data_IF_395682703736
#
_entry.id   IF_395682703736
#
_cell.length_a   1.000
_cell.length_b   1.000
_cell.length_c   1.000
_cell.angle_alpha   90.00
_cell.angle_beta   90.00
_cell.angle_gamma   90.00
#
_symmetry.space_group_name_H-M   'P 1'
#
loop_
_entity.id
_entity.type
_entity.pdbx_description
1 polymer ?
#
# COMPACT_ATOMS: atom_id res chain seq x y z
N UNK A 1 -4.48 2.56 8.05
CA UNK A 1 -3.89 2.15 6.39
C UNK A 1 -3.86 1.15 5.84
N UNK A 2 -5.25 1.08 4.72
CA UNK A 2 -5.41 -0.32 3.86
C UNK A 2 -4.51 -0.22 2.62
N UNK A 3 -4.47 -1.42 2.17
CA UNK A 3 -3.72 -1.78 1.44
C UNK A 3 -3.29 -0.87 0.07
N UNK A 4 -4.68 0.06 -0.69
CA UNK A 4 -4.35 0.86 -1.23
C UNK A 4 -3.70 2.13 -0.81
N UNK A 5 -3.72 2.59 0.42
CA UNK A 5 -3.04 3.99 0.91
C UNK A 5 -1.75 3.34 1.02
N UNK A 6 -0.86 2.23 1.61
CA UNK A 6 0.14 1.99 1.50
C UNK A 6 0.85 1.93 -0.07
N UNK A 7 -0.02 1.28 -1.20
CA UNK A 7 0.17 1.67 -2.55
C UNK A 7 0.69 2.66 -3.19
N UNK A 8 -0.50 3.52 -3.00
CA UNK A 8 -0.62 4.85 -2.97
C UNK A 8 0.41 5.50 -2.72
N UNK A 9 1.29 5.10 -1.52
CA UNK A 9 2.29 5.73 -0.61
C UNK A 9 3.89 5.47 -1.09
N UNK A 10 3.39 4.44 -1.72
CA UNK A 10 4.38 3.46 -2.51
C UNK A 10 5.03 4.30 -3.72
N UNK A 11 3.88 4.46 -4.52
CA UNK A 11 4.13 5.17 -5.84
C UNK A 11 4.48 6.28 -5.72
N UNK A 12 3.64 7.19 -4.65
CA UNK A 12 4.32 8.43 -4.40
C UNK A 12 5.76 9.23 -4.37
N UNK A 13 6.66 7.81 -3.53
CA UNK A 13 8.14 8.21 -3.17
C UNK A 13 8.70 7.74 -4.27
N UNK A 14 8.36 6.59 -5.55
CA UNK A 14 8.85 6.81 -6.95
C UNK A 14 8.51 7.24 -7.50
N UNK A 15 7.39 7.87 -8.12
CA UNK A 15 6.45 8.90 -8.79
C UNK A 15 6.63 10.48 -8.59
N UNK A 16 7.23 10.83 -7.35
CA UNK A 16 7.81 12.15 -6.81
C UNK A 16 9.23 12.76 -8.13
N UNK A 17 8.38 12.90 -9.00
CA UNK A 17 9.43 12.90 -10.38
C UNK A 17 10.50 14.46 -9.37
N UNK A 18 11.48 13.85 -10.00
CA UNK A 18 12.91 14.64 -10.74
C UNK A 18 12.40 16.22 -10.70
N UNK A 19 11.61 17.13 -10.97
CA UNK A 19 11.30 18.00 -10.93
C UNK A 19 11.63 19.00 -9.44
N UNK A 20 11.15 18.54 -8.22
CA UNK A 20 10.67 19.37 -7.10
C UNK A 20 11.27 18.92 -5.75
N UNK A 21 12.09 17.61 -5.84
CA UNK A 21 13.06 17.52 -4.78
C UNK A 21 14.16 16.42 -5.23
N UNK A 22 15.25 16.62 -5.61
CA UNK A 22 16.23 16.10 -5.68
C UNK A 22 16.21 14.46 -6.59
N UNK A 23 17.50 13.85 -6.74
CA UNK A 23 17.59 12.25 -6.90
C UNK A 23 17.12 11.54 -6.35
N UNK A 24 16.33 10.34 -6.89
CA UNK A 24 15.81 9.56 -6.10
C UNK A 24 17.01 8.70 -5.66
N UNK A 25 17.20 8.27 -4.17
CA UNK A 25 17.99 7.77 -3.57
C UNK A 25 18.03 6.01 -3.21
N UNK A 26 18.39 5.43 -2.89
CA UNK A 26 18.53 3.56 -2.37
C UNK A 26 17.21 3.63 -1.38
N UNK A 27 17.35 4.72 -0.77
CA UNK A 27 17.16 4.55 0.51
C UNK A 27 15.14 4.70 0.26
N UNK A 28 14.81 5.83 -0.24
CA UNK A 28 13.51 6.00 -1.24
C UNK A 28 12.93 4.72 -2.33
N UNK A 29 14.04 3.40 -2.65
CA UNK A 29 13.29 2.45 -2.92
C UNK A 29 13.08 1.94 -1.75
N UNK A 30 14.12 1.58 -0.86
CA UNK A 30 13.82 0.92 0.18
C UNK A 30 12.58 1.47 1.38
N UNK A 31 12.33 2.27 1.17
CA UNK A 31 11.17 3.03 2.01
C UNK A 31 9.62 2.61 0.91
N UNK A 32 10.04 2.67 -0.21
CA UNK A 32 8.52 2.35 -0.93
C UNK A 32 8.86 0.44 -1.41
N UNK A 33 9.30 -0.37 -0.71
CA UNK A 33 9.59 -1.82 -0.94
C UNK A 33 9.00 -1.66 0.54
N UNK A 34 9.29 -1.37 1.75
CA UNK A 34 8.43 -1.47 2.34
C UNK A 34 7.20 -1.20 3.01
N UNK A 35 6.61 -0.20 1.80
CA UNK A 35 5.42 0.35 1.81
C UNK A 35 4.60 -0.71 1.15
N UNK A 36 5.73 -1.08 -0.34
CA UNK A 36 4.60 -2.37 -1.10
C UNK A 36 4.26 -3.78 -0.43
N UNK A 37 5.66 -3.68 1.29
CA UNK A 37 5.34 -5.24 1.68
C UNK A 37 4.26 -5.19 2.53
N UNK A 38 3.89 -3.84 3.10
CA UNK A 38 2.77 -3.48 4.08
C UNK A 38 1.38 -3.55 3.17
N UNK A 39 1.43 -2.98 1.66
CA UNK A 39 0.03 -2.80 1.17
C UNK A 39 -0.15 -4.74 0.74
N UNK A 40 0.55 -5.36 0.53
CA UNK A 40 0.58 -6.78 0.37
C UNK A 40 0.05 -7.25 1.80
N UNK A 41 0.69 -7.53 2.51
CA UNK A 41 -0.19 -7.79 4.20
C UNK A 41 -1.75 -7.01 4.32
N UNK A 42 -1.49 -6.33 4.14
CA UNK A 42 -3.37 -5.35 4.52
C UNK A 42 -4.14 -6.13 3.73
N UNK A 43 -3.58 -6.54 2.10
CA UNK A 43 -4.89 -7.03 1.28
C UNK A 43 -5.05 -8.26 1.94
N UNK A 44 -4.09 -9.12 2.26
CA UNK A 44 -3.74 -10.38 2.98
C UNK A 44 -5.32 -10.21 3.83
N UNK A 45 -4.80 -9.37 4.80
CA UNK A 45 -5.54 -9.23 6.27
C UNK A 45 -7.15 -8.72 5.83
N UNK A 46 -7.51 -7.62 4.53
CA UNK A 46 -8.65 -6.80 4.55
C UNK A 46 -9.72 -8.17 3.73
N UNK A 47 -8.73 -9.03 2.82
CA UNK A 47 -9.27 -10.05 2.10
C UNK A 47 -9.98 -11.36 3.30
N UNK A 48 -9.25 -11.46 4.28
CA UNK A 48 -9.42 -12.54 5.18
C UNK A 48 -10.72 -12.18 6.02
N UNK A 49 -10.63 -10.21 6.27
CA UNK A 49 -11.73 -9.91 7.21
C UNK A 49 -13.16 -10.07 6.21
N UNK A 50 -13.06 -9.52 4.88
CA UNK A 50 -14.07 -9.48 4.26
C UNK A 50 -14.76 -11.08 3.43
N UNK A 51 -13.57 -11.92 4.26
CA UNK A 51 -14.64 -12.96 3.82
C UNK A 51 -15.02 -13.99 5.36
N UNK A 52 -14.40 -13.34 6.46
CA UNK A 52 -14.86 -14.13 7.71
C UNK A 52 -16.47 -12.89 7.97
N UNK A 53 -16.93 -12.06 7.36
CA UNK A 53 -17.76 -10.53 7.26
C UNK A 53 -18.91 -11.98 7.42
N UNK A 54 -19.95 -11.82 7.88
CA UNK A 54 -21.11 -12.66 7.56
C UNK A 54 -21.90 -12.40 6.79
N UNK A 55 -21.99 -13.14 5.41
CA UNK A 55 -23.01 -12.85 4.74
C UNK A 55 -24.24 -12.55 5.41
N UNK A 56 -24.51 -11.15 5.15
CA UNK A 56 -25.99 -10.75 5.33
C UNK A 56 -27.15 -11.68 4.78
N UNK A 57 -27.24 -12.67 5.03
CA UNK A 57 -28.19 -13.55 4.55
C UNK A 57 -29.85 -12.52 5.04
N UNK A 58 -30.03 -11.98 3.89
CA UNK A 58 -31.45 -11.08 4.07
C UNK A 58 -32.45 -12.39 4.62
N UNK A 59 -33.40 -11.89 5.49
CA UNK A 59 -34.34 -12.65 6.37
C UNK A 59 -35.69 -12.84 5.54
#
# INVERSE_FOLDING_TARGET
>A
MNAAEYRAAAERIVTKDTLSYGAITPDHFRKAEILAQLAVSAAISEATEARTAPQSTDA
#
